data_IF_654990440725
#
_entry.id   IF_654990440725
#
_cell.length_a   1.000
_cell.length_b   1.000
_cell.length_c   1.000
_cell.angle_alpha   90.00
_cell.angle_beta   90.00
_cell.angle_gamma   90.00
#
_symmetry.space_group_name_H-M   'P 1'
#
loop_
_entity.id
_entity.type
_entity.pdbx_description
1 polymer ?
#
# COMPACT_ATOMS: atom_id res chain seq x y z
N UNK A 1 4.43 7.65 18.17
CA UNK A 1 2.95 7.63 17.03
C UNK A 1 2.60 6.53 16.48
N UNK A 2 2.03 6.22 16.92
CA UNK A 2 0.84 4.90 16.33
C UNK A 2 0.13 5.47 14.94
N UNK A 3 1.00 4.78 14.01
CA UNK A 3 0.08 4.99 12.98
C UNK A 3 -1.20 4.11 12.85
N UNK A 4 -2.03 5.37 12.92
CA UNK A 4 -3.59 4.83 13.04
C UNK A 4 -4.12 4.26 11.45
N UNK A 5 -5.42 3.91 11.46
CA UNK A 5 -5.39 2.85 9.80
C UNK A 5 -5.55 3.87 8.93
N UNK A 6 -6.74 5.07 9.29
CA UNK A 6 -6.63 6.30 8.36
C UNK A 6 -5.19 7.16 7.82
N UNK A 7 -4.05 6.23 8.73
CA UNK A 7 -2.69 7.00 8.27
C UNK A 7 -2.07 6.29 7.16
N UNK A 8 -2.63 4.57 7.51
CA UNK A 8 -1.84 3.58 6.06
C UNK A 8 -2.71 4.13 5.17
N UNK A 9 -3.83 4.31 4.81
CA UNK A 9 -4.69 4.47 3.93
C UNK A 9 -4.35 6.39 3.09
N UNK A 10 -4.15 6.76 3.87
CA UNK A 10 -3.56 8.10 2.82
C UNK A 10 -2.34 7.67 2.39
N UNK A 11 -1.15 7.26 2.80
CA UNK A 11 0.23 6.60 2.57
C UNK A 11 -0.12 6.08 1.65
N UNK A 12 -0.66 4.88 1.63
CA UNK A 12 -0.95 3.76 0.59
C UNK A 12 -1.47 4.99 -0.91
N UNK A 13 -2.31 5.58 -0.38
CA UNK A 13 -3.15 6.55 -1.74
C UNK A 13 -2.15 6.99 -1.94
N UNK A 14 -1.04 7.67 -1.46
CA UNK A 14 -0.14 8.57 -2.03
C UNK A 14 1.16 7.81 -2.95
N UNK A 15 1.33 6.59 -2.59
CA UNK A 15 2.67 5.63 -2.89
C UNK A 15 1.96 4.99 -4.08
N UNK A 16 0.56 4.97 -4.60
CA UNK A 16 -0.26 4.52 -5.41
C UNK A 16 -0.09 5.41 -6.28
N UNK A 17 -0.58 6.84 -6.61
CA UNK A 17 -0.14 8.14 -7.23
C UNK A 17 0.95 8.26 -7.78
N UNK A 18 1.91 8.04 -7.00
CA UNK A 18 3.58 8.17 -7.27
C UNK A 18 3.89 7.16 -8.06
N UNK A 19 3.42 6.14 -7.97
CA UNK A 19 3.71 5.01 -9.14
C UNK A 19 2.73 4.50 -10.07
N UNK A 20 1.61 5.56 -10.24
CA UNK A 20 1.14 5.20 -10.95
C UNK A 20 -0.04 3.92 -11.12
N UNK A 21 -0.10 3.68 -9.84
CA UNK A 21 -0.85 2.43 -9.13
C UNK A 21 -2.28 2.66 -8.95
N UNK A 22 -3.10 1.93 -8.76
CA UNK A 22 -4.30 2.38 -7.65
C UNK A 22 -4.21 1.65 -6.63
N UNK A 23 -4.57 2.00 -5.69
CA UNK A 23 -4.75 1.50 -3.94
C UNK A 23 -5.96 0.43 -3.93
N UNK A 24 -5.63 -1.03 -4.28
CA UNK A 24 -6.34 -2.34 -3.58
C UNK A 24 -6.33 -2.53 -2.41
N UNK A 25 -5.90 -2.22 -0.82
CA UNK A 25 -6.05 -2.22 0.47
C UNK A 25 -5.15 -1.76 1.08
N UNK A 26 -5.43 -0.42 2.02
CA UNK A 26 -4.20 -0.24 2.93
C UNK A 26 -4.36 -0.60 4.55
N UNK A 27 -3.86 -1.20 5.47
CA UNK A 27 -4.01 -2.04 6.15
C UNK A 27 -2.66 -1.52 7.44
N UNK A 28 -3.13 -1.64 8.86
CA UNK A 28 -2.10 -1.45 10.02
C UNK A 28 -2.24 -2.91 10.17
N UNK A 29 -0.80 -3.23 10.43
CA UNK A 29 -0.44 -4.89 10.84
C UNK A 29 0.60 -4.44 11.87
N UNK A 30 0.12 -5.55 12.91
CA UNK A 30 1.72 -5.42 14.12
C UNK A 30 2.64 -6.63 13.85
N UNK A 31 3.60 -6.84 13.12
CA UNK A 31 4.92 -7.55 12.64
C UNK A 31 5.96 -7.42 13.83
N UNK A 32 6.07 -8.74 14.38
CA UNK A 32 7.18 -8.48 15.23
C UNK A 32 7.23 -7.72 16.09
N UNK A 33 6.05 -7.18 16.72
CA UNK A 33 5.86 -6.08 17.69
C UNK A 33 6.39 -4.56 17.34
N UNK A 34 6.54 -4.74 15.83
CA UNK A 34 6.52 -3.40 15.51
C UNK A 34 5.31 -3.36 14.43
N UNK A 35 4.52 -1.95 14.57
CA UNK A 35 3.08 -1.59 13.94
C UNK A 35 3.70 -0.72 12.44
N UNK A 36 3.37 -1.80 11.70
CA UNK A 36 3.61 -0.94 9.84
C UNK A 36 2.57 -0.95 8.86
N UNK A 37 2.01 -0.67 8.02
CA UNK A 37 1.30 -0.44 7.06
C UNK A 37 1.34 -1.46 5.87
N UNK A 38 0.76 -2.33 5.90
CA UNK A 38 0.92 -3.15 4.98
C UNK A 38 0.17 -2.81 3.61
N UNK A 39 0.52 -2.15 2.22
CA UNK A 39 -0.28 -1.78 1.18
C UNK A 39 -0.15 -2.84 -0.10
N UNK A 40 -1.52 -2.63 -1.00
CA UNK A 40 -1.33 -3.47 -1.96
C UNK A 40 -1.56 -2.74 -3.17
N UNK A 41 -0.83 -2.63 -3.54
CA UNK A 41 -1.22 -1.57 -5.09
C UNK A 41 -1.44 -2.58 -6.18
N UNK A 42 -2.13 -2.08 -7.22
CA UNK A 42 -2.31 -2.61 -8.29
C UNK A 42 -1.92 -1.90 -9.24
N UNK A 43 -0.71 -2.46 -10.55
CA UNK A 43 -0.16 -1.46 -11.36
C UNK A 43 -0.79 -2.09 -12.52
N UNK A 44 -0.98 -1.10 -13.19
CA UNK A 44 -1.91 -1.55 -14.75
C UNK A 44 -0.74 -2.04 -15.20
N UNK A 45 -0.94 -2.91 -16.27
CA UNK A 45 -0.66 -3.73 -17.11
C UNK A 45 -0.59 -3.18 -18.38
N UNK A 46 0.40 -3.08 -19.17
CA UNK A 46 0.06 -2.51 -20.64
C UNK A 46 -0.06 -3.25 -21.41
N UNK A 47 -1.18 -2.62 -22.69
CA UNK A 47 -1.22 -4.12 -23.86
C UNK A 47 -1.95 -4.89 -23.81
N UNK A 48 -3.02 -4.83 -22.62
CA UNK A 48 -3.57 -5.83 -22.32
C UNK A 48 -3.19 -6.90 -21.11
N UNK A 49 -1.90 -6.48 -20.97
CA UNK A 49 -1.38 -7.40 -19.57
C UNK A 49 -2.26 -7.27 -18.18
N UNK A 50 -2.34 -8.23 -17.79
CA UNK A 50 -2.75 -8.09 -16.19
C UNK A 50 -2.46 -7.45 -15.46
N UNK A 51 -3.28 -6.76 -14.75
CA UNK A 51 -2.60 -5.92 -13.54
C UNK A 51 -1.62 -6.40 -12.60
N UNK A 52 -0.30 -6.04 -12.29
CA UNK A 52 0.20 -6.43 -11.27
C UNK A 52 -0.19 -6.10 -9.95
N UNK A 53 0.14 -7.19 -8.88
CA UNK A 53 -0.18 -6.87 -7.65
C UNK A 53 1.17 -6.63 -7.19
N UNK A 54 1.22 -5.39 -6.29
CA UNK A 54 2.71 -5.58 -5.73
C UNK A 54 2.04 -5.01 -3.96
N UNK A 55 2.50 -6.37 -3.47
CA UNK A 55 2.79 -5.29 -1.94
C UNK A 55 3.85 -4.28 -1.00
N UNK A 56 3.64 -3.16 -0.44
CA UNK A 56 4.54 -2.51 0.37
C UNK A 56 4.32 -2.20 1.38
N UNK A 57 5.26 -2.67 2.30
CA UNK A 57 5.13 -2.53 3.67
C UNK A 57 5.86 -1.30 4.17
N UNK A 58 5.13 -0.57 4.55
CA UNK A 58 6.12 0.80 5.23
C UNK A 58 6.00 0.90 7.14
N UNK A 59 6.90 0.93 7.14
CA UNK A 59 7.13 1.09 8.52
C UNK A 59 7.26 2.82 9.42
N UNK A 60 6.41 3.12 10.16
CA UNK A 60 6.46 4.41 10.85
C UNK A 60 7.55 5.15 11.77
#
# INVERSE_FOLDING_TARGET
MQIAAEDCYAVGQRIAEQRGAQLASAQTVTEGGQTVCRVVLLIPGQNGQRPRREEVVVSG
#
